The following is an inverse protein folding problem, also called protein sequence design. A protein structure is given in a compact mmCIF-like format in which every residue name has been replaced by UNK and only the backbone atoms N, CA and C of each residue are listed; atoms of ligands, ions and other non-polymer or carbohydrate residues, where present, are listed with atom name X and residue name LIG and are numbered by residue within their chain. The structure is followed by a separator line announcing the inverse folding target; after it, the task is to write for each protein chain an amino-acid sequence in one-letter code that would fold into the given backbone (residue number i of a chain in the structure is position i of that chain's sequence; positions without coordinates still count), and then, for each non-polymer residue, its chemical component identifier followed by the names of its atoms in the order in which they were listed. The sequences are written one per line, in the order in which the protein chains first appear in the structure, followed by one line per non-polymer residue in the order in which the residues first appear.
data_IF_338431404965
#
_entry.id   IF_338431404965
#
_cell.length_a   1.000
_cell.length_b   1.000
_cell.length_c   1.000
_cell.angle_alpha   90.00
_cell.angle_beta   90.00
_cell.angle_gamma   90.00
#
_symmetry.space_group_name_H-M   'P 1'
#
loop_
_entity.id
_entity.type
_entity.pdbx_description
1 polymer ?
#
# COMPACT_ATOMS: atom_id res chain seq x y z
N UNK A 1 -7.75 16.19 -4.83
CA UNK A 1 -8.13 15.62 -3.70
C UNK A 1 -8.53 14.23 -4.09
N UNK A 2 -7.39 13.65 -3.33
CA UNK A 2 -7.55 12.30 -3.11
C UNK A 2 -9.12 11.61 -2.23
N UNK A 3 -9.27 10.19 -2.92
CA UNK A 3 -9.99 9.20 -1.99
C UNK A 3 -9.90 9.33 -0.69
N UNK A 4 -10.73 8.67 -0.23
CA UNK A 4 -11.07 8.32 1.10
C UNK A 4 -9.50 6.76 1.36
N UNK A 5 -8.64 7.04 1.83
CA UNK A 5 -7.95 5.39 2.45
C UNK A 5 -8.81 4.55 2.55
N UNK A 6 -8.37 3.01 2.16
CA UNK A 6 -9.29 2.00 2.14
C UNK A 6 -8.26 0.69 3.09
N UNK A 7 -8.88 0.24 3.64
CA UNK A 7 -8.20 -0.75 4.54
C UNK A 7 -8.73 -2.15 4.01
N UNK A 8 -7.67 -2.60 3.06
CA UNK A 8 -8.18 -4.57 3.55
C UNK A 8 -8.21 -5.60 4.85
N UNK A 9 -8.84 -5.88 4.69
CA UNK A 9 -8.67 -6.62 6.05
C UNK A 9 -8.83 -8.13 5.04
N UNK A 10 -7.47 -8.91 5.53
CA UNK A 10 -7.59 -10.34 4.47
C UNK A 10 -7.71 -11.40 5.40
N UNK A 11 -8.42 -12.82 5.46
CA UNK A 11 -8.16 -14.07 6.25
C UNK A 11 -7.13 -14.43 6.33
N UNK A 12 -6.35 -14.18 5.15
CA UNK A 12 -4.61 -15.10 5.10
C UNK A 12 -3.83 -13.95 4.28
N UNK A 13 -2.75 -14.65 4.14
CA UNK A 13 -1.92 -13.87 3.53
C UNK A 13 -1.75 -14.30 1.96
N UNK A 14 -2.47 -15.49 1.51
CA UNK A 14 -2.72 -15.61 0.13
C UNK A 14 -3.62 -14.83 -0.42
N UNK A 15 -5.18 -14.32 0.39
CA UNK A 15 -6.26 -13.84 0.12
C UNK A 15 -5.43 -12.28 0.28
N UNK A 16 -4.92 -11.82 1.17
CA UNK A 16 -4.06 -10.18 1.05
C UNK A 16 -3.26 -10.07 0.05
N UNK A 17 -2.50 -10.96 -0.84
CA UNK A 17 -2.03 -10.41 -2.09
C UNK A 17 -3.22 -10.73 -3.21
N UNK A 18 -3.77 -11.61 -2.99
CA UNK A 18 -4.77 -11.86 -4.35
C UNK A 18 -5.79 -10.61 -4.85
N UNK A 19 -6.31 -10.02 -3.05
CA UNK A 19 -7.11 -8.59 -3.46
C UNK A 19 -6.01 -7.41 -3.71
N UNK A 20 -4.87 -7.37 -3.85
CA UNK A 20 -3.75 -6.26 -3.79
C UNK A 20 -3.80 -6.12 -5.19
N UNK A 21 -3.97 -7.59 -5.69
CA UNK A 21 -3.47 -7.80 -7.36
C UNK A 21 -5.00 -7.42 -8.01
N UNK A 22 -6.12 -7.95 -7.44
CA UNK A 22 -7.48 -7.55 -8.08
C UNK A 22 -7.44 -6.29 -8.34
N UNK A 23 -6.96 -5.18 -7.09
CA UNK A 23 -7.58 -3.51 -7.19
C UNK A 23 -6.36 -3.00 -7.95
N UNK A 24 -4.97 -3.56 -8.38
CA UNK A 24 -4.37 -2.87 -9.63
C UNK A 24 -4.98 -3.37 -11.07
N UNK A 25 -4.99 -4.54 -11.01
CA UNK A 25 -5.90 -4.70 -12.52
C UNK A 25 -7.27 -3.57 -12.55
N UNK A 26 -7.59 -3.40 -11.25
CA UNK A 26 -9.16 -2.61 -11.14
C UNK A 26 -8.57 -0.98 -11.90
N UNK A 27 -7.15 -0.25 -11.24
CA UNK A 27 -6.65 0.72 -11.53
C UNK A 27 -6.44 0.32 -12.82
N UNK A 28 -5.88 0.08 -13.70
CA UNK A 28 -5.52 -0.63 -15.10
C UNK A 28 -6.58 -0.19 -16.10
N UNK A 29 -7.79 -0.97 -15.61
CA UNK A 29 -8.49 -0.73 -16.47
C UNK A 29 -9.32 0.21 -16.03
N UNK A 30 -9.45 1.41 -14.81
CA UNK A 30 -9.30 2.88 -14.85
C UNK A 30 -8.84 3.59 -15.83
N UNK A 31 -8.06 3.39 -16.27
CA UNK A 31 -6.30 4.44 -16.81
C UNK A 31 -5.29 4.24 -16.76
N UNK A 32 -5.09 3.71 -15.15
CA UNK A 32 -3.65 4.28 -14.37
C UNK A 32 -2.61 3.28 -15.23
N UNK A 33 -1.13 4.29 -15.35
CA UNK A 33 -0.34 3.15 -15.65
C UNK A 33 0.47 2.33 -14.92
N UNK A 34 0.94 1.64 -15.03
CA UNK A 34 1.82 1.05 -14.05
C UNK A 34 2.91 1.54 -13.24
N UNK A 35 3.62 2.66 -14.09
CA UNK A 35 4.14 3.03 -13.58
C UNK A 35 4.07 3.99 -12.11
N UNK A 36 2.66 4.21 -12.32
CA UNK A 36 1.95 5.32 -11.66
C UNK A 36 1.47 4.20 -9.57
N UNK A 37 1.90 3.52 -9.74
CA UNK A 37 1.57 2.18 -8.50
C UNK A 37 3.12 2.09 -8.23
N UNK A 38 2.80 1.52 -6.51
CA UNK A 38 3.66 1.66 -5.94
C UNK A 38 3.32 0.70 -4.40
N UNK A 39 4.01 -0.49 -4.68
CA UNK A 39 3.28 -1.03 -3.11
C UNK A 39 4.70 -1.16 -1.75
N UNK A 40 4.29 -0.68 -0.76
CA UNK A 40 4.97 -0.52 -0.19
C UNK A 40 5.07 -1.58 0.92
N UNK A 41 6.35 -2.17 1.41
CA UNK A 41 6.68 -2.87 2.53
C UNK A 41 7.52 -2.69 3.59
N UNK A 42 7.01 -3.74 5.11
CA UNK A 42 7.88 -2.95 6.23
C UNK A 42 9.30 -3.43 6.02
N UNK A 43 9.66 -4.51 5.03
CA UNK A 43 10.60 -5.76 5.16
C UNK A 43 10.37 -5.78 3.76
N UNK A 44 11.61 -6.17 3.29
CA UNK A 44 12.04 -6.67 2.11
C UNK A 44 11.50 -8.50 1.66
N UNK A 45 11.58 -8.93 2.48
CA UNK A 45 11.56 -10.71 2.71
C UNK A 45 9.97 -10.77 2.48
N UNK A 46 8.96 -9.72 2.77
CA UNK A 46 7.41 -9.85 2.09
C UNK A 46 7.08 -9.48 0.87
N UNK A 47 8.41 -9.33 -0.08
CA UNK A 47 7.96 -9.15 -1.23
C UNK A 47 7.83 -9.64 -2.55
N UNK A 48 8.72 -11.43 -1.89
CA UNK A 48 8.30 -12.24 -2.95
C UNK A 48 7.09 -12.64 -3.15
N UNK A 49 5.98 -13.16 -2.45
CA UNK A 49 4.12 -13.40 -2.66
C UNK A 49 3.64 -12.43 -3.95
N UNK A 50 4.30 -11.51 -3.57
CA UNK A 50 3.96 -10.49 -3.97
C UNK A 50 4.31 -10.12 -5.33
N UNK A 51 5.91 -10.32 -6.05
CA UNK A 51 5.82 -10.72 -7.08
C UNK A 51 5.68 -11.35 -7.75
N UNK A 52 5.45 -12.86 -7.34
CA UNK A 52 5.09 -14.02 -7.91
C UNK A 52 3.27 -13.97 -8.22
N UNK A 53 2.92 -13.48 -7.77
CA UNK A 53 1.38 -13.10 -7.86
C UNK A 53 0.82 -12.35 -9.24
N UNK A 54 2.00 -11.19 -9.39
CA UNK A 54 2.06 -10.15 -10.13
C UNK A 54 2.50 -10.54 -11.71
N UNK A 55 3.93 -11.49 -11.14
CA UNK A 55 4.39 -12.23 -13.09
C UNK A 55 3.58 -13.25 -12.88
N UNK A 56 2.25 -13.70 -11.63
CA UNK A 56 1.37 -14.68 -13.20
C UNK A 56 -0.05 -14.32 -13.54
N UNK A 57 -0.22 -12.87 -13.06
CA UNK A 57 -0.93 -11.86 -13.88
C UNK A 57 -1.00 -11.09 -14.81
N UNK A 58 0.77 -11.58 -14.99
CA UNK A 58 1.25 -10.43 -16.29
C UNK A 58 1.42 -9.06 -16.37
N UNK A 59 1.52 -8.86 -15.03
CA UNK A 59 1.52 -7.44 -14.42
C UNK A 59 3.51 -7.04 -14.01
N UNK A 60 3.88 -6.19 -14.78
CA UNK A 60 5.22 -6.32 -15.26
C UNK A 60 5.62 -5.24 -13.82
N UNK A 61 6.73 -5.40 -13.15
CA UNK A 61 7.07 -5.03 -11.82
C UNK A 61 8.41 -4.71 -11.57
N UNK A 62 9.19 -3.70 -10.89
CA UNK A 62 10.31 -3.49 -10.60
C UNK A 62 10.46 -3.71 -9.07
N UNK A 63 11.14 -4.85 -8.35
CA UNK A 63 11.47 -4.82 -7.21
C UNK A 63 12.85 -4.13 -6.38
N UNK A 64 12.78 -4.16 -4.95
CA UNK A 64 13.49 -3.84 -4.40
C UNK A 64 14.13 -4.75 -3.09
N UNK A 65 13.53 -6.35 -3.33
CA UNK A 65 14.24 -7.40 -2.79
C UNK A 65 15.40 -8.01 -3.04
N UNK A 66 15.94 -9.00 -2.43
CA UNK A 66 17.16 -8.66 -2.42
C UNK A 66 17.95 -9.58 -3.54
N UNK A 67 16.67 -10.50 -4.14
CA UNK A 67 17.46 -11.13 -5.42
C UNK A 67 17.07 -9.86 -6.82
N UNK A 68 16.34 -8.74 -6.39
CA UNK A 68 15.63 -8.12 -7.71
C UNK A 68 16.60 -6.94 -8.24
N UNK A 69 17.24 -6.27 -6.94
CA UNK A 69 17.64 -4.98 -6.45
C UNK A 69 18.49 -4.35 -7.60
N UNK A 70 19.46 -5.32 -7.59
CA UNK A 70 20.28 -4.82 -8.96
C UNK A 70 19.66 -4.69 -9.80
N UNK A 71 18.96 -5.28 -10.45
CA UNK A 71 18.51 -5.10 -11.75
C UNK A 71 17.03 -4.35 -11.89
N UNK A 72 16.75 -3.18 -10.56
CA UNK A 72 15.79 -2.29 -10.39
C UNK A 72 16.20 -1.07 -11.64
N UNK A 73 15.03 -0.68 -12.30
CA UNK A 73 14.73 0.58 -13.34
C UNK A 73 14.16 1.32 -12.92
N UNK A 74 14.06 2.29 -12.45
CA UNK A 74 13.45 3.48 -12.13
C UNK A 74 12.31 4.07 -13.24
N UNK A 75 12.79 4.13 -14.46
CA UNK A 75 12.22 4.03 -15.96
C UNK A 75 11.24 3.22 -16.56
N UNK A 76 11.60 2.14 -15.81
CA UNK A 76 10.43 0.95 -16.53
C UNK A 76 8.73 1.61 -16.59
N UNK A 77 8.08 0.90 -17.30
CA UNK A 77 6.59 1.18 -17.01
C UNK A 77 6.44 -0.10 -16.66
N UNK A 78 6.68 -0.02 -15.24
CA UNK A 78 5.93 -1.16 -14.01
C UNK A 78 5.77 -0.89 -12.59
N UNK A 79 4.88 -1.10 -11.79
CA UNK A 79 4.22 -1.47 -10.41
C UNK A 79 6.13 -1.10 -9.93
N UNK A 80 6.02 -0.91 -9.01
CA UNK A 80 7.43 -0.57 -8.00
C UNK A 80 7.16 -1.21 -6.55
N UNK A 81 7.80 -1.77 -6.16
CA UNK A 81 7.71 -2.62 -4.72
C UNK A 81 9.25 -2.43 -3.96
N UNK A 82 8.61 -1.39 -2.62
CA UNK A 82 9.47 -0.83 -2.39
C UNK A 82 9.25 -1.13 -0.93
N UNK A 83 10.61 -0.87 0.13
CA UNK A 83 9.99 -0.37 1.62
C UNK A 83 10.06 0.99 1.87
N UNK A 84 9.30 0.30 2.80
CA UNK A 84 8.34 2.11 3.51
C UNK A 84 9.77 2.99 3.61
N UNK A 85 11.00 3.22 4.01
CA UNK A 85 12.32 3.32 4.26
C UNK A 85 12.45 4.14 2.66
N UNK A 86 12.91 3.02 1.62
CA UNK A 86 13.07 3.89 0.44
C UNK A 86 11.99 4.67 -0.48
N UNK A 87 10.71 4.26 0.44
CA UNK A 87 9.56 5.07 -0.62
C UNK A 87 9.95 6.89 -0.32
N UNK A 88 10.59 7.39 0.74
CA UNK A 88 10.77 8.47 1.54
C UNK A 88 11.56 9.31 0.25
N UNK A 89 10.52 10.72 -0.16
CA UNK A 89 10.96 11.62 -0.69
C UNK A 89 10.22 11.57 -2.61
N UNK A 90 9.66 10.31 -2.64
CA UNK A 90 9.00 9.62 -3.66
C UNK A 90 7.49 9.75 -3.58
N UNK A 91 6.53 9.72 -4.80
CA UNK A 91 5.22 10.22 -4.50
C UNK A 91 4.51 9.28 -5.88
N UNK A 92 3.42 8.59 -5.48
CA UNK A 92 2.69 8.32 -6.81
C UNK A 92 0.82 8.20 -6.69
N UNK A 93 0.52 7.99 -7.70
CA UNK A 93 -0.97 8.36 -7.54
C UNK A 93 -1.51 7.29 -6.91
N UNK A 94 -1.30 5.91 -7.10
CA UNK A 94 -1.53 5.09 -6.19
C UNK A 94 -0.78 4.08 -5.33
N UNK A 95 -0.43 4.13 -4.18
CA UNK A 95 0.38 3.21 -3.41
C UNK A 95 -0.57 2.43 -2.28
N UNK A 96 0.02 1.27 -2.27
CA UNK A 96 -0.61 0.06 -1.14
C UNK A 96 0.75 -0.04 -0.47
N UNK A 97 0.03 -0.19 0.92
CA UNK A 97 0.86 -0.56 1.79
C UNK A 97 0.43 -1.64 2.44
N UNK A 98 0.94 -2.94 2.37
CA UNK A 98 0.72 -4.29 2.83
C UNK A 98 1.97 -4.46 3.93
N UNK A 99 1.04 -5.48 4.09
CA UNK A 99 1.18 -6.38 5.43
C UNK A 99 1.43 -5.91 6.81
N UNK A 100 0.32 -4.89 7.30
CA UNK A 100 0.18 -4.48 8.13
C UNK A 100 0.35 -4.75 9.65
N UNK A 101 0.06 -6.38 9.04
CA UNK A 101 0.19 -6.95 10.63
C UNK A 101 1.52 -7.99 10.96
N UNK A 102 2.44 -7.26 10.23
CA UNK A 102 4.16 -7.15 10.44
C UNK A 102 4.53 -5.73 11.27
N UNK A 103 3.64 -4.96 11.95
CA UNK A 103 4.14 -3.65 12.33
C UNK A 103 3.43 -3.67 13.91
N UNK A 104 3.74 -4.01 14.70
CA UNK A 104 5.47 -3.21 14.90
C UNK A 104 6.49 -4.15 14.71
N UNK A 105 7.66 -4.05 14.05
CA UNK A 105 8.52 -5.46 14.47
C UNK A 105 8.66 -5.26 15.58
N UNK A 106 9.25 -6.32 15.89
CA UNK A 106 10.01 -7.29 17.47
C UNK A 106 10.92 -5.60 18.29
N UNK A 107 10.87 -5.74 18.94
CA UNK A 107 11.57 -4.86 19.81
C UNK A 107 11.81 -3.61 19.79
N UNK A 108 10.72 -2.75 18.69
CA UNK A 108 10.55 -1.77 17.94
C UNK A 108 9.42 -0.91 18.81
N UNK A 109 9.51 0.64 19.19
CA UNK A 109 8.36 0.71 19.32
C UNK A 109 7.64 1.51 18.69
N UNK A 110 6.26 1.39 19.00
CA UNK A 110 4.96 1.39 18.47
C UNK A 110 5.05 2.56 17.58
N UNK A 111 5.56 3.87 18.21
CA UNK A 111 5.20 5.09 17.70
C UNK A 111 5.73 5.29 17.45
N UNK A 112 7.57 4.72 16.72
CA UNK A 112 8.46 4.96 15.37
C UNK A 112 7.56 4.08 14.25
N UNK A 113 6.76 2.93 14.61
CA UNK A 113 6.51 2.05 13.35
C UNK A 113 5.50 3.14 13.00
N UNK A 114 4.32 3.66 13.79
CA UNK A 114 3.26 4.52 13.24
C UNK A 114 3.76 5.99 12.74
N UNK A 115 5.23 6.88 12.73
CA UNK A 115 5.33 7.32 11.90
C UNK A 115 6.49 6.93 11.14
N UNK A 116 7.11 5.89 10.50
CA UNK A 116 7.39 5.59 9.42
C UNK A 116 6.34 4.63 8.46
N UNK A 117 5.04 4.35 9.39
CA UNK A 117 4.00 4.19 8.59
C UNK A 117 3.10 5.56 7.84
N UNK A 118 3.01 6.57 8.81
CA UNK A 118 2.52 7.90 8.22
C UNK A 118 3.59 8.55 6.88
N UNK A 119 4.67 8.31 6.92
CA UNK A 119 5.54 8.99 5.95
C UNK A 119 5.12 7.90 4.82
N UNK A 120 4.81 6.24 4.83
CA UNK A 120 4.87 5.68 3.31
C UNK A 120 3.40 6.58 3.39
N UNK A 121 2.59 6.53 3.98
CA UNK A 121 0.79 7.11 4.04
C UNK A 121 0.62 8.33 2.83
N UNK A 122 1.71 9.25 3.36
CA UNK A 122 1.84 10.60 2.84
C UNK A 122 2.63 10.74 1.43
N UNK A 123 3.26 9.03 0.69
CA UNK A 123 3.66 8.64 -0.91
C UNK A 123 2.38 8.67 -1.83
N UNK A 124 1.63 8.72 -1.15
CA UNK A 124 -0.23 8.53 -2.49
C UNK A 124 -0.12 9.86 -2.20
N UNK A 125 -0.41 10.25 -3.91
CA UNK A 125 -0.64 11.60 -4.03
C UNK A 125 -2.43 11.64 -4.57
N UNK A 126 -3.31 10.60 -4.84
CA UNK A 126 -4.53 10.19 -5.07
C UNK A 126 -5.25 8.92 -4.54
N UNK A 127 -4.79 8.09 -4.39
CA UNK A 127 -5.61 6.78 -3.93
C UNK A 127 -4.25 6.06 -3.03
N UNK A 128 -5.01 5.86 -1.47
CA UNK A 128 -4.30 4.83 -0.76
C UNK A 128 -5.03 3.68 -0.47
N UNK A 129 -4.59 2.70 -0.50
CA UNK A 129 -4.96 1.23 0.11
C UNK A 129 -3.99 0.72 0.97
N UNK A 130 -4.57 0.30 2.38
CA UNK A 130 -3.65 -0.72 3.07
C UNK A 130 -4.18 -1.67 3.35
N UNK A 131 -3.54 -2.45 3.30
CA UNK A 131 -3.76 -4.15 3.65
C UNK A 131 -3.03 -4.91 5.01
N UNK A 132 -3.99 -6.01 5.34
CA UNK A 132 -3.21 -7.20 6.74
C UNK A 132 -3.94 -8.35 6.34
N UNK A 133 -3.29 -9.15 6.65
CA UNK A 133 -3.66 -10.74 6.36
C UNK A 133 -4.30 -11.03 8.04
N UNK A 134 -3.29 -10.36 9.44
CA UNK A 134 -4.17 -10.66 10.95
C UNK A 134 -4.22 -9.18 11.12
N UNK A 135 -4.81 -9.26 12.36
CA UNK A 135 -4.75 -8.47 13.74
C UNK A 135 -3.23 -7.78 14.22
N UNK A 136 -3.25 -6.92 14.62
CA UNK A 136 -2.29 -6.01 15.14
C UNK A 136 -2.46 -4.64 15.73
N UNK A 137 -1.80 -4.25 16.81
CA UNK A 137 -2.18 -2.94 17.08
C UNK A 137 -2.06 -1.83 16.44
N UNK A 138 -0.86 -1.78 15.02
CA UNK A 138 -0.98 -0.80 13.77
C UNK A 138 -2.60 -1.32 13.34
N UNK A 139 -2.86 -2.40 13.13
CA UNK A 139 -4.38 -2.79 12.60
C UNK A 139 -5.27 -2.10 13.18
N UNK A 140 -5.41 -2.14 14.31
CA UNK A 140 -6.35 -1.78 15.05
C UNK A 140 -6.37 -0.11 15.16
N UNK A 141 -5.36 0.75 15.35
CA UNK A 141 -4.86 1.74 15.25
C UNK A 141 -5.21 2.62 14.14
N UNK A 142 -4.94 1.86 12.61
CA UNK A 142 -5.62 2.64 10.82
C UNK A 142 -6.98 2.38 11.02
N UNK A 143 -7.67 1.20 11.66
CA UNK A 143 -9.19 1.46 11.33
C UNK A 143 -9.26 2.03 12.35
N UNK A 144 -9.34 2.59 13.22
CA UNK A 144 -10.12 3.42 13.95
C UNK A 144 -9.86 5.16 13.75
N UNK A 145 -8.88 4.95 12.69
CA UNK A 145 -8.20 6.43 12.53
C UNK A 145 -9.52 6.53 11.59
N UNK A 146 -9.67 5.37 10.17
CA UNK A 146 -10.27 5.54 9.19
C UNK A 146 -11.68 6.06 9.41
N UNK A 147 -11.79 4.75 10.45
CA UNK A 147 -14.00 5.03 11.21
C UNK A 147 -13.99 6.53 10.88
N UNK A 148 -12.86 7.49 12.14
CA UNK A 148 -13.45 8.08 12.51
C UNK A 148 -12.92 9.56 11.53
N UNK A 149 -12.46 9.32 10.49
CA UNK A 149 -12.31 10.00 8.96
C UNK A 149 -13.69 9.72 8.55
N UNK A 150 -14.38 8.54 8.48
CA UNK A 150 -15.53 8.82 7.80
C UNK A 150 -16.53 8.87 8.56
N UNK A 151 -17.00 9.34 9.65
CA UNK A 151 -17.51 9.88 10.47
C UNK A 151 -17.38 11.04 10.18
N UNK A 152 -16.42 11.67 10.08
CA UNK A 152 -15.98 13.30 9.70
C UNK A 152 -16.82 13.74 8.52
N UNK A 153 -16.08 12.63 7.33
CA UNK A 153 -17.04 12.86 5.67
C UNK A 153 -17.95 12.80 6.01
N UNK A 154 -18.22 12.04 6.27
CA UNK A 154 -19.90 11.83 6.61
C UNK A 154 -21.09 12.63 6.92
N UNK A 155 -20.37 13.85 8.27
CA UNK A 155 -21.00 15.09 9.12
C UNK A 155 -20.86 16.38 8.03
N UNK A 156 -19.98 16.33 6.73
CA UNK A 156 -20.03 17.32 6.20
C UNK A 156 -21.18 17.39 5.14
N UNK A 157 -21.76 18.67 5.12
CA UNK A 157 -23.11 18.94 4.71
C UNK A 157 -22.49 18.96 2.91
N UNK A 158 -23.53 18.28 1.92
CA UNK A 158 -23.24 18.07 0.76
C UNK A 158 -22.86 19.17 0.14
N UNK A 159 -22.07 19.63 -0.73
CA UNK A 159 -21.74 20.68 -1.58
C UNK A 159 -22.98 21.15 -2.41
N UNK A 160 -22.82 22.23 -2.65
CA UNK A 160 -24.38 22.90 -3.33
C UNK A 160 -24.10 22.11 -4.63
N UNK A 161 -25.08 21.81 -5.51
CA UNK A 161 -24.90 21.17 -6.64
C UNK A 161 -24.90 22.48 -7.48
N UNK A 162 -23.46 22.68 -8.56
CA UNK A 162 -23.23 23.19 -9.57
C UNK A 162 -24.74 23.93 -10.21
#
# INVERSE_FOLDING_TARGET
RGSMPVLIEARSPDQEVALVVERIDQARAEGLGLRDIAILFRARDAMLPFENALRRHGIDFQSMSRQAIKRFDWDANAVKLLTLHSAKGLEFPLVFIVGLQTMPMRSLPVEDEVRLLYVGMTRATRRLVLSASAGSPIVDRVRESLDRIGRQFAALPEAPAP
#
